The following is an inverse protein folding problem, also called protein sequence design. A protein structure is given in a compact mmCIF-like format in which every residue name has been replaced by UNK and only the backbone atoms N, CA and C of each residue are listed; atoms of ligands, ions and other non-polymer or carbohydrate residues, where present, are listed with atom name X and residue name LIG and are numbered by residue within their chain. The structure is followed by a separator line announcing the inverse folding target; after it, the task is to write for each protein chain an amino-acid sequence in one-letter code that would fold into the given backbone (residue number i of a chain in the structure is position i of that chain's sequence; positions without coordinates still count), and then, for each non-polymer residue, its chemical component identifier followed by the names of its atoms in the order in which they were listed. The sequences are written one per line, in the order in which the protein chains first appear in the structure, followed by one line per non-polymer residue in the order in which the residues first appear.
data_IF_663706681986
#
_entry.id   IF_663706681986
#
_cell.length_a   1.000
_cell.length_b   1.000
_cell.length_c   1.000
_cell.angle_alpha   90.00
_cell.angle_beta   90.00
_cell.angle_gamma   90.00
#
_symmetry.space_group_name_H-M   'P 1'
#
loop_
_entity.id
_entity.type
_entity.pdbx_description
1 polymer ?
#
# COMPACT_ATOMS: atom_id res chain seq x y z
N UNK A 1 -1.72 -10.02 4.75
CA UNK A 1 -0.98 -9.13 6.26
C UNK A 1 -1.05 -7.32 5.75
N UNK A 2 -1.10 -6.83 7.09
CA UNK A 2 -0.67 -4.98 6.90
C UNK A 2 0.77 -5.39 7.36
N UNK A 3 1.74 -4.30 6.80
CA UNK A 3 2.96 -3.90 7.31
C UNK A 3 2.86 -2.65 7.70
N UNK A 4 3.30 -2.41 8.64
CA UNK A 4 3.63 -0.78 9.55
C UNK A 4 4.86 -0.64 10.09
N UNK A 5 5.06 1.13 10.25
CA UNK A 5 6.43 1.13 11.10
C UNK A 5 6.15 0.83 12.27
N UNK A 6 7.01 0.30 13.28
CA UNK A 6 6.95 0.28 15.02
C UNK A 6 6.63 1.82 15.31
N UNK A 7 7.97 2.59 14.56
CA UNK A 7 7.36 3.74 14.75
C UNK A 7 6.89 4.40 13.83
N UNK A 8 6.16 5.37 13.98
CA UNK A 8 5.14 6.13 12.72
C UNK A 8 3.70 6.07 12.50
N UNK A 9 3.59 4.71 13.19
CA UNK A 9 2.17 4.19 13.07
C UNK A 9 1.49 4.26 14.38
N UNK A 10 -0.09 3.91 14.41
CA UNK A 10 -0.51 4.58 15.35
C UNK A 10 -0.82 3.52 16.15
N UNK A 11 -1.24 3.58 17.48
CA UNK A 11 -1.30 2.03 17.89
C UNK A 11 -2.71 1.29 17.78
N UNK A 12 -2.40 0.31 18.53
CA UNK A 12 -4.25 -0.97 18.12
C UNK A 12 -4.93 -0.53 19.02
N UNK A 13 -5.93 0.65 18.94
CA UNK A 13 -6.88 1.30 19.96
C UNK A 13 -7.68 0.73 19.77
N UNK A 14 -9.22 0.99 20.37
CA UNK A 14 -10.58 0.88 20.30
C UNK A 14 -11.02 1.26 19.03
N UNK A 15 -10.45 2.26 19.00
CA UNK A 15 -11.14 3.28 17.02
C UNK A 15 -10.84 2.76 16.44
N UNK A 16 -9.17 2.11 16.07
CA UNK A 16 -8.84 0.91 15.22
C UNK A 16 -9.24 -0.03 14.63
N UNK A 17 -9.26 -0.84 15.93
CA UNK A 17 -10.53 -2.17 16.04
C UNK A 17 -12.01 -1.72 15.53
N UNK A 18 -12.88 -0.35 15.73
CA UNK A 18 -13.94 -0.67 15.13
C UNK A 18 -14.25 -0.22 13.74
N UNK A 19 -12.87 0.69 13.85
CA UNK A 19 -12.96 0.91 12.35
C UNK A 19 -11.97 -0.36 11.36
N UNK A 20 -11.63 -0.92 11.71
CA UNK A 20 -11.49 -2.42 11.26
C UNK A 20 -12.41 -3.59 10.76
N UNK A 21 -13.57 -3.30 11.84
CA UNK A 21 -15.13 -3.87 11.63
C UNK A 21 -14.82 -5.85 11.69
N UNK A 22 -13.78 -6.22 12.59
CA UNK A 22 -13.44 -7.63 12.77
C UNK A 22 -12.19 -7.88 11.50
N UNK A 23 -11.47 -7.01 11.00
CA UNK A 23 -10.22 -7.43 10.20
C UNK A 23 -9.41 -7.32 11.11
N UNK A 24 -9.04 -6.66 11.87
CA UNK A 24 -7.89 -6.87 12.84
C UNK A 24 -7.85 -8.21 13.79
N UNK A 25 -8.67 -9.39 13.68
CA UNK A 25 -8.57 -10.42 14.50
C UNK A 25 -7.80 -11.55 13.32
N UNK A 26 -8.40 -11.00 12.33
CA UNK A 26 -8.07 -11.74 10.92
C UNK A 26 -6.97 -11.05 10.03
N UNK A 27 -6.59 -10.24 9.78
CA UNK A 27 -5.17 -9.57 8.77
C UNK A 27 -4.75 -9.81 9.80
N UNK A 28 -3.16 -10.23 9.68
CA UNK A 28 -2.04 -10.21 10.58
C UNK A 28 -1.78 -8.35 10.18
N UNK A 29 -1.58 -8.10 11.64
CA UNK A 29 -0.98 -6.68 11.61
C UNK A 29 0.85 -7.09 11.72
N UNK A 30 1.59 -6.85 10.92
CA UNK A 30 2.97 -6.91 11.54
C UNK A 30 3.74 -5.51 11.31
N UNK A 31 4.67 -5.30 12.28
CA UNK A 31 5.14 -3.90 12.63
C UNK A 31 6.65 -4.08 12.48
N UNK A 32 7.19 -3.37 11.62
CA UNK A 32 8.68 -3.33 10.91
C UNK A 32 9.62 -2.21 11.75
N UNK A 33 10.55 -2.58 12.05
CA UNK A 33 11.61 -1.40 12.63
C UNK A 33 12.13 -0.38 11.30
N UNK A 34 12.09 -1.10 10.21
CA UNK A 34 12.90 -0.46 8.84
C UNK A 34 12.13 -0.87 8.09
N UNK A 35 11.01 -0.12 7.15
CA UNK A 35 10.21 -0.54 6.06
C UNK A 35 11.14 -0.36 4.96
N UNK A 36 12.61 0.25 4.23
CA UNK A 36 13.29 0.15 3.18
C UNK A 36 13.58 -1.48 3.05
N UNK A 37 13.95 -1.94 4.24
CA UNK A 37 14.64 -3.29 4.55
C UNK A 37 13.56 -4.24 4.66
N UNK A 38 12.42 -4.07 5.00
CA UNK A 38 11.18 -5.14 4.79
C UNK A 38 11.12 -5.13 3.03
N UNK A 39 10.93 -4.28 2.55
CA UNK A 39 10.53 -3.76 1.21
C UNK A 39 11.58 -4.86 0.64
N UNK A 40 12.95 -5.00 0.55
CA UNK A 40 14.27 -5.91 0.09
C UNK A 40 13.57 -7.35 -0.13
N UNK A 41 13.89 -7.44 1.47
CA UNK A 41 13.39 -9.07 1.63
C UNK A 41 11.82 -9.67 1.32
N UNK A 42 10.83 -8.33 1.22
CA UNK A 42 9.89 -8.78 0.37
C UNK A 42 10.07 -9.27 -1.02
N UNK A 43 10.93 -8.23 -2.09
CA UNK A 43 11.58 -8.53 -3.13
C UNK A 43 12.29 -10.09 -3.55
N UNK A 44 13.42 -10.23 -2.32
CA UNK A 44 13.46 -11.49 -2.26
C UNK A 44 12.83 -13.07 -1.78
N UNK A 45 11.55 -12.38 -1.23
CA UNK A 45 10.72 -13.59 -1.34
C UNK A 45 9.72 -13.78 -2.72
N UNK A 46 10.00 -12.87 -3.43
CA UNK A 46 8.97 -13.20 -4.48
C UNK A 46 7.84 -12.35 -5.09
N UNK A 47 7.99 -11.32 -4.13
CA UNK A 47 7.07 -10.01 -4.02
C UNK A 47 8.03 -9.14 -5.34
N UNK A 48 6.28 -8.24 -6.13
CA UNK A 48 6.84 -7.33 -6.77
C UNK A 48 6.32 -6.11 -5.86
N UNK A 49 6.57 -4.89 -5.53
CA UNK A 49 6.74 -4.22 -4.50
C UNK A 49 6.19 -2.91 -5.58
N UNK A 50 4.95 -3.09 -5.12
CA UNK A 50 4.19 -1.51 -6.03
C UNK A 50 3.87 -0.35 -5.05
N UNK A 51 4.50 1.13 -5.51
CA UNK A 51 4.11 1.88 -4.62
C UNK A 51 2.99 2.70 -5.26
N UNK A 52 1.35 3.06 -4.24
CA UNK A 52 0.77 3.71 -4.63
C UNK A 52 0.98 5.10 -4.54
N UNK A 53 1.16 6.32 -5.50
CA UNK A 53 1.38 7.32 -5.37
C UNK A 53 0.90 8.38 -6.57
N UNK A 54 0.35 9.21 -6.38
CA UNK A 54 -0.04 10.34 -7.72
C UNK A 54 0.63 11.10 -9.09
N UNK A 55 2.05 10.70 -8.80
CA UNK A 55 3.25 11.01 -9.50
C UNK A 55 3.27 9.63 -10.81
N UNK A 56 2.67 8.01 -10.10
CA UNK A 56 2.60 7.11 -10.99
C UNK A 56 2.14 6.72 -12.20
N UNK A 57 2.21 6.16 -12.90
CA UNK A 57 1.08 5.47 -14.25
C UNK A 57 0.23 4.92 -13.76
N UNK A 58 -0.97 5.18 -14.00
CA UNK A 58 -2.41 4.19 -14.20
C UNK A 58 -2.18 2.91 -13.51
N UNK A 59 -2.50 2.78 -12.38
CA UNK A 59 -2.43 1.17 -12.09
C UNK A 59 -3.00 0.25 -13.08
N UNK A 60 -2.46 -0.80 -13.51
CA UNK A 60 -3.46 -1.78 -13.90
C UNK A 60 -3.02 -3.06 -13.31
N UNK A 61 -4.03 -3.34 -12.86
CA UNK A 61 -3.92 -5.20 -12.24
C UNK A 61 -3.86 -6.31 -13.20
N UNK A 62 -4.37 -6.54 -14.09
CA UNK A 62 -4.19 -7.22 -14.88
C UNK A 62 -2.49 -7.54 -15.68
N UNK A 63 -1.80 -6.22 -15.62
CA UNK A 63 -0.80 -6.32 -15.67
C UNK A 63 0.44 -7.20 -15.18
N UNK A 64 -0.12 -7.26 -13.54
CA UNK A 64 0.58 -8.02 -12.78
C UNK A 64 0.74 -9.66 -13.02
N UNK A 65 -0.36 -9.78 -13.83
CA UNK A 65 -1.04 -11.57 -14.09
C UNK A 65 -1.21 -11.96 -12.58
N UNK A 66 -0.06 -12.83 -12.45
CA UNK A 66 0.34 -14.05 -11.62
C UNK A 66 1.16 -13.78 -10.44
N UNK A 67 1.72 -12.31 -10.25
CA UNK A 67 2.78 -11.70 -9.23
C UNK A 67 2.20 -12.22 -8.23
N UNK A 68 3.12 -11.97 -7.06
CA UNK A 68 2.48 -11.53 -5.73
C UNK A 68 2.80 -10.03 -5.62
N UNK A 69 2.08 -8.99 -5.51
CA UNK A 69 2.12 -8.00 -5.04
C UNK A 69 2.72 -7.36 -3.57
N UNK A 70 3.21 -6.45 -3.30
CA UNK A 70 3.11 -6.15 -2.00
C UNK A 70 2.76 -4.58 -2.17
N UNK A 71 1.65 -3.94 -2.08
CA UNK A 71 1.05 -2.35 -2.29
C UNK A 71 1.51 -1.46 -1.38
N UNK A 72 2.48 -0.91 -1.40
CA UNK A 72 2.81 0.56 -0.93
C UNK A 72 2.14 1.46 -0.67
N UNK A 73 1.93 2.04 0.57
CA UNK A 73 0.61 3.02 0.97
C UNK A 73 1.51 4.20 1.42
N UNK A 74 1.55 5.41 1.22
CA UNK A 74 2.07 6.88 1.01
C UNK A 74 1.40 7.14 2.35
N UNK A 75 1.98 8.21 3.30
CA UNK A 75 1.00 9.32 3.64
C UNK A 75 0.04 10.37 3.13
N UNK A 76 -1.22 10.63 3.87
CA UNK A 76 -1.68 11.63 3.01
C UNK A 76 -1.39 12.89 2.95
N UNK A 77 -1.01 13.91 1.74
CA UNK A 77 -0.24 14.98 1.52
C UNK A 77 1.16 14.25 0.92
N UNK A 78 1.65 14.40 1.39
CA UNK A 78 3.36 14.20 1.18
C UNK A 78 3.72 12.71 0.40
N UNK A 79 2.42 11.44 -0.20
CA UNK A 79 2.46 10.85 -0.58
C UNK A 79 3.63 9.20 0.26
N UNK A 80 4.76 9.00 -0.72
CA UNK A 80 5.73 8.28 -0.45
C UNK A 80 7.01 8.70 -0.03
N UNK A 81 7.36 8.47 0.88
CA UNK A 81 8.50 9.12 1.43
C UNK A 81 9.84 8.41 0.48
N UNK A 82 11.00 9.29 0.20
CA UNK A 82 11.66 9.19 -0.95
C UNK A 82 12.58 7.83 -0.95
N UNK A 83 12.84 7.70 0.35
CA UNK A 83 13.36 5.84 0.24
C UNK A 83 12.58 4.88 0.37
N UNK A 84 11.39 4.61 0.28
CA UNK A 84 10.31 3.63 0.48
C UNK A 84 10.13 3.60 -1.22
N UNK A 85 9.97 4.74 -1.90
CA UNK A 85 9.84 5.03 -3.18
C UNK A 85 11.15 4.52 -4.29
N UNK A 86 11.91 5.02 -3.57
CA UNK A 86 13.10 4.16 -4.39
C UNK A 86 13.37 2.72 -4.19
N UNK A 87 12.36 1.77 -3.30
CA UNK A 87 12.50 0.65 -3.04
C UNK A 87 11.37 -0.25 -3.52
N UNK A 88 10.57 0.71 -4.23
CA UNK A 88 9.25 0.14 -4.74
C UNK A 88 9.83 -0.40 -6.05
N UNK A 89 9.30 -1.28 -6.81
CA UNK A 89 9.78 -2.37 -8.10
C UNK A 89 8.99 -1.28 -9.31
N UNK A 90 7.71 -0.44 -8.91
CA UNK A 90 7.16 0.07 -9.63
C UNK A 90 6.33 1.18 -9.24
N UNK A 91 5.93 2.50 -9.49
CA UNK A 91 5.34 3.23 -8.70
C UNK A 91 3.97 3.54 -9.72
N UNK A 92 2.57 3.32 -9.14
CA UNK A 92 1.48 2.92 -9.83
C UNK A 92 0.29 4.15 -9.08
N UNK A 93 -0.62 4.84 -9.85
CA UNK A 93 -1.14 5.88 -9.16
C UNK A 93 -2.88 5.50 -9.96
N UNK A 94 -3.53 5.97 -9.05
CA UNK A 94 -5.28 6.05 -9.53
C UNK A 94 -5.48 6.86 -10.70
N UNK A 95 -6.42 6.83 -11.80
CA UNK A 95 -7.02 7.60 -12.45
C UNK A 95 -8.02 8.50 -11.85
N UNK A 96 -7.68 9.67 -11.59
CA UNK A 96 -8.20 11.06 -10.48
C UNK A 96 -8.47 12.12 -12.09
N UNK A 97 -9.80 11.98 -13.04
CA UNK A 97 -10.25 13.13 -13.81
C UNK A 97 -10.61 14.11 -13.36
N UNK A 98 -10.64 15.18 -12.64
CA UNK A 98 -11.13 15.86 -12.09
C UNK A 98 -10.17 17.13 -11.54
N UNK A 99 -9.97 18.02 -10.38
CA UNK A 99 -9.14 18.50 -10.06
C UNK A 99 -8.79 18.84 -8.62
N UNK A 100 -8.95 16.95 -8.50
CA UNK A 100 -8.60 16.73 -6.92
C UNK A 100 -7.47 16.08 -7.15
N UNK A 101 -6.24 16.57 -6.37
CA UNK A 101 -4.79 15.69 -6.82
C UNK A 101 -4.41 14.21 -5.76
N UNK A 102 -5.57 14.23 -4.92
CA UNK A 102 -5.70 13.10 -4.46
C UNK A 102 -6.75 12.04 -3.74
N UNK A 103 -6.58 11.07 -3.28
CA UNK A 103 -7.48 10.27 -2.52
C UNK A 103 -7.30 10.59 -1.47
N UNK A 104 -8.13 10.53 0.03
CA UNK A 104 -7.90 9.63 0.75
C UNK A 104 -7.08 8.65 1.19
N UNK A 105 -5.92 7.75 1.90
CA UNK A 105 -5.27 6.58 1.56
C UNK A 105 -6.12 5.53 2.23
N UNK A 106 -7.31 5.50 2.42
CA UNK A 106 -8.26 4.57 3.00
C UNK A 106 -8.81 4.31 1.63
N UNK A 107 -9.52 5.42 1.13
CA UNK A 107 -10.09 5.06 -0.47
C UNK A 107 -9.39 4.69 -1.28
N UNK A 108 -7.68 5.11 -1.35
CA UNK A 108 -6.74 4.85 -2.63
C UNK A 108 -6.61 3.15 -2.35
N UNK A 109 -6.58 2.97 -0.72
CA UNK A 109 -6.12 1.73 -0.59
C UNK A 109 -6.75 0.86 -1.03
N UNK A 110 -8.54 0.98 -0.83
CA UNK A 110 -9.58 0.24 -1.19
C UNK A 110 -9.19 -0.07 -2.93
N UNK A 111 -9.72 1.14 -3.34
CA UNK A 111 -9.77 1.17 -4.97
C UNK A 111 -8.30 -0.03 -5.61
N UNK A 112 -7.19 0.53 -5.37
CA UNK A 112 -6.04 -0.59 -5.80
C UNK A 112 -5.93 -1.90 -5.18
N UNK A 113 -6.16 -2.26 -4.24
CA UNK A 113 -6.62 -4.01 -3.84
C UNK A 113 -7.36 -4.14 -4.42
N UNK A 114 -8.72 -3.82 -4.94
CA UNK A 114 -9.52 -4.51 -5.40
C UNK A 114 -9.25 -4.24 -7.12
N UNK A 115 -8.29 -2.84 -7.69
CA UNK A 115 -8.08 -3.15 -9.21
C UNK A 115 -6.95 -4.37 -9.39
N UNK A 116 -6.02 -4.56 -8.04
CA UNK A 116 -5.08 -5.82 -7.64
C UNK A 116 -5.71 -7.29 -7.98
N UNK A 117 -6.74 -7.29 -7.47
CA UNK A 117 -6.92 -8.63 -7.62
C UNK A 117 -8.86 -9.18 -8.50
N UNK A 118 -9.21 -7.85 -9.20
CA UNK A 118 -9.28 -8.00 -10.29
C UNK A 118 -9.46 -8.59 -11.37
N UNK A 119 -9.85 -9.78 -11.81
CA UNK A 119 -9.93 -10.91 -13.01
C UNK A 119 -9.48 -10.06 -14.36
N UNK A 120 -9.14 -10.33 -15.41
CA UNK A 120 -9.29 -9.27 -16.81
C UNK A 120 -10.30 -10.35 -17.11
#
# INVERSE_FOLDING_TARGET
AVVVMERNAPDETGALAKAASGALEIVPLLRVVNLARTLETLKTLGFWVVGLDAGGGVLNGAAFGQRRVALVLGAEGDGLRRLTREHCDEIAGLAMPGEMESLNVSNAAAVALYELIRAP
#
